data_IF_546939370411
#
_entry.id   IF_546939370411
#
_cell.length_a   1.000
_cell.length_b   1.000
_cell.length_c   1.000
_cell.angle_alpha   90.00
_cell.angle_beta   90.00
_cell.angle_gamma   90.00
#
_symmetry.space_group_name_H-M   'P 1'
#
loop_
_entity.id
_entity.type
_entity.pdbx_description
1 polymer ?
#
# COMPACT_ATOMS: atom_id res chain seq x y z
N UNK A 1 16.19 22.74 -3.44
CA UNK A 1 16.14 21.51 -3.49
C UNK A 1 14.86 21.03 -2.99
N UNK A 2 13.94 21.83 -2.10
CA UNK A 2 12.65 21.27 -1.66
C UNK A 2 11.40 21.85 -2.77
N UNK A 3 11.68 22.64 -3.25
CA UNK A 3 10.72 22.63 -4.73
C UNK A 3 10.83 21.32 -5.51
N UNK A 4 12.18 21.09 -6.09
CA UNK A 4 12.03 19.88 -6.99
C UNK A 4 11.52 18.53 -5.90
N UNK A 5 11.38 18.31 -5.09
CA UNK A 5 11.39 17.45 -4.21
C UNK A 5 9.61 17.13 -4.26
N UNK A 6 9.15 17.99 -4.14
CA UNK A 6 7.69 18.49 -4.30
C UNK A 6 6.86 18.11 -5.30
N UNK A 7 7.81 19.09 -6.44
CA UNK A 7 7.40 18.72 -7.75
C UNK A 7 7.31 17.14 -8.50
N UNK A 8 8.09 16.41 -7.84
CA UNK A 8 8.38 15.33 -8.37
C UNK A 8 7.68 13.97 -7.85
N UNK A 9 7.30 14.41 -6.05
CA UNK A 9 7.33 13.93 -5.35
C UNK A 9 5.89 12.68 -5.77
N UNK A 10 5.11 13.57 -6.60
CA UNK A 10 4.13 12.28 -7.26
C UNK A 10 4.63 10.88 -7.97
N UNK A 11 6.04 10.95 -8.98
CA UNK A 11 6.09 10.19 -9.50
C UNK A 11 6.83 9.07 -8.73
N UNK A 12 6.95 8.86 -7.36
CA UNK A 12 7.12 7.83 -6.22
C UNK A 12 5.89 7.09 -6.65
N UNK A 13 4.55 7.41 -7.00
CA UNK A 13 3.27 6.08 -7.38
C UNK A 13 3.73 4.74 -8.35
N UNK A 14 4.64 5.25 -9.33
CA UNK A 14 5.33 4.30 -10.36
C UNK A 14 6.29 3.24 -9.56
N UNK A 15 7.17 3.65 -8.73
CA UNK A 15 7.88 2.80 -7.75
C UNK A 15 6.46 1.98 -7.22
N UNK A 16 6.19 2.89 -6.68
CA UNK A 16 5.43 1.92 -5.55
C UNK A 16 4.59 1.17 -6.14
N UNK A 17 3.53 0.91 -6.99
CA UNK A 17 2.87 0.67 -7.60
C UNK A 17 3.73 -0.77 -8.68
N UNK A 18 4.85 -0.93 -8.77
CA UNK A 18 5.44 -1.71 -9.32
C UNK A 18 5.77 -3.05 -8.07
N UNK A 19 6.04 -2.24 -6.85
CA UNK A 19 6.77 -2.92 -5.77
C UNK A 19 5.34 -3.49 -4.91
N UNK A 20 4.25 -2.98 -5.02
CA UNK A 20 2.69 -3.32 -4.47
C UNK A 20 2.24 -4.26 -5.49
N UNK A 21 2.96 -4.77 -6.70
CA UNK A 21 2.61 -6.17 -7.57
C UNK A 21 3.54 -7.18 -8.20
N UNK A 22 4.34 -7.10 -8.48
CA UNK A 22 5.79 -7.49 -8.37
C UNK A 22 5.68 -8.75 -6.93
N UNK A 23 5.77 -8.40 -6.08
CA UNK A 23 6.01 -9.30 -5.17
C UNK A 23 5.13 -10.86 -5.00
N UNK A 24 3.79 -9.93 -5.05
CA UNK A 24 2.71 -10.68 -4.99
C UNK A 24 2.67 -11.51 -6.17
N UNK A 25 2.82 -11.33 -7.69
CA UNK A 25 2.72 -12.21 -8.39
C UNK A 25 4.22 -13.23 -8.67
N UNK A 26 5.28 -12.44 -7.70
CA UNK A 26 6.27 -13.87 -7.88
C UNK A 26 6.34 -14.61 -6.88
N UNK A 27 5.91 -14.29 -5.89
CA UNK A 27 5.55 -15.11 -4.64
C UNK A 27 4.19 -16.43 -5.24
N UNK A 28 3.71 -16.06 -6.08
CA UNK A 28 2.31 -17.04 -6.47
C UNK A 28 3.15 -17.95 -7.15
N UNK A 29 3.85 -17.64 -8.45
CA UNK A 29 4.45 -18.31 -9.28
C UNK A 29 5.59 -18.93 -8.84
N UNK A 30 5.99 -18.69 -7.40
CA UNK A 30 7.44 -19.06 -7.07
C UNK A 30 8.54 -18.56 -7.16
N UNK A 31 8.79 -17.91 -7.66
CA UNK A 31 10.39 -17.33 -7.92
C UNK A 31 10.71 -16.33 -7.41
N UNK A 32 11.52 -16.66 -6.59
CA UNK A 32 12.62 -15.52 -5.26
C UNK A 32 12.77 -14.22 -6.11
N UNK A 33 12.55 -13.28 -5.47
CA UNK A 33 12.80 -11.78 -6.24
C UNK A 33 14.08 -10.96 -5.29
N UNK A 34 14.73 -11.90 -4.54
CA UNK A 34 15.57 -11.26 -4.11
C UNK A 34 17.14 -11.85 -3.98
N UNK A 35 17.89 -11.92 -5.22
CA UNK A 35 19.11 -12.45 -5.30
C UNK A 35 19.92 -12.57 -3.65
N UNK A 36 19.77 -11.21 -3.30
CA UNK A 36 20.72 -11.49 -2.31
C UNK A 36 19.90 -10.93 -0.80
N UNK A 37 19.11 -11.97 -0.14
CA UNK A 37 18.68 -11.92 0.84
C UNK A 37 18.93 -11.14 2.13
N UNK A 38 19.82 -11.27 2.75
CA UNK A 38 20.57 -10.43 3.78
C UNK A 38 20.87 -8.73 3.44
N UNK A 39 21.31 -9.02 2.17
CA UNK A 39 21.47 -7.22 1.73
C UNK A 39 20.22 -6.32 1.17
N UNK A 40 19.00 -7.47 1.09
CA UNK A 40 17.42 -6.83 1.13
C UNK A 40 17.20 -6.40 2.50
N UNK A 41 17.44 -7.54 3.14
CA UNK A 41 16.84 -7.23 4.49
C UNK A 41 17.73 -5.83 5.36
N UNK A 42 19.04 -5.92 5.46
CA UNK A 42 19.95 -4.85 5.78
C UNK A 42 19.15 -3.49 5.27
N UNK A 43 19.40 -3.37 4.13
CA UNK A 43 19.00 -1.82 3.29
C UNK A 43 17.11 -1.78 3.48
N UNK A 44 16.28 -3.06 3.57
CA UNK A 44 15.31 -2.55 4.12
C UNK A 44 15.39 -2.15 5.65
N UNK A 45 15.78 -2.44 6.60
CA UNK A 45 15.93 -2.28 8.35
C UNK A 45 16.43 -1.04 8.63
N UNK A 46 17.73 -0.92 7.61
CA UNK A 46 18.43 1.15 7.61
C UNK A 46 17.49 1.54 7.23
N UNK A 47 16.35 1.71 6.04
CA UNK A 47 15.01 2.84 5.60
C UNK A 47 14.46 2.80 7.20
N UNK A 48 14.22 1.87 7.35
CA UNK A 48 13.00 1.58 8.36
C UNK A 48 13.90 2.24 10.22
N UNK A 49 14.70 1.84 9.85
CA UNK A 49 15.76 2.94 11.48
C UNK A 49 16.14 4.35 10.96
N UNK A 50 16.47 4.88 9.72
CA UNK A 50 16.58 6.12 9.67
C UNK A 50 15.32 7.10 9.10
N UNK A 51 14.13 6.19 8.76
CA UNK A 51 12.73 7.14 9.17
C UNK A 51 12.15 7.19 10.70
N UNK A 52 12.70 6.40 10.98
CA UNK A 52 12.28 6.14 12.84
C UNK A 52 12.98 7.35 13.13
N UNK A 53 14.69 7.68 12.84
CA UNK A 53 15.72 8.45 13.89
C UNK A 53 14.76 10.22 13.28
N UNK A 54 14.49 10.45 12.11
CA UNK A 54 13.20 11.29 11.51
C UNK A 54 12.46 11.57 12.26
N UNK A 55 11.49 10.83 12.67
CA UNK A 55 10.43 10.97 13.26
C UNK A 55 11.01 11.22 14.74
N UNK A 56 12.40 10.75 15.48
CA UNK A 56 12.53 11.02 16.71
C UNK A 56 13.15 12.76 16.98
N UNK A 57 14.09 12.90 16.11
CA UNK A 57 14.71 14.25 15.94
C UNK A 57 13.56 15.32 15.65
N UNK A 58 12.21 14.83 14.87
CA UNK A 58 11.41 16.18 14.28
C UNK A 58 10.45 15.69 15.83
N UNK A 59 10.58 14.90 16.54
CA UNK A 59 9.65 14.89 18.31
C UNK A 59 10.51 15.49 18.73
N UNK A 60 11.39 16.24 18.64
CA UNK A 60 12.54 16.72 20.02
C UNK A 60 12.93 15.49 20.44
N UNK A 61 13.87 14.59 20.24
CA UNK A 61 14.36 13.48 20.67
C UNK A 61 13.45 12.62 21.71
N UNK A 62 12.07 12.72 21.05
CA UNK A 62 11.09 11.38 21.80
C UNK A 62 10.89 10.53 20.57
N UNK A 63 10.91 9.44 21.19
CA UNK A 63 10.61 8.30 20.52
C UNK A 63 8.76 8.17 20.25
N UNK A 64 8.41 8.46 19.09
CA UNK A 64 7.36 8.27 18.81
C UNK A 64 6.81 7.10 17.84
N UNK A 65 6.40 5.97 18.15
CA UNK A 65 6.25 4.67 17.30
C UNK A 65 4.76 4.75 16.18
N UNK A 66 4.08 5.54 17.28
CA UNK A 66 2.64 5.35 16.93
C UNK A 66 2.58 6.66 15.40
N UNK A 67 2.87 7.77 15.63
CA UNK A 67 3.32 8.88 14.63
C UNK A 67 4.19 8.37 13.30
N UNK A 68 5.37 7.34 13.57
CA UNK A 68 6.52 6.73 12.69
C UNK A 68 5.44 5.77 11.91
N UNK A 69 4.69 4.77 12.32
CA UNK A 69 3.94 3.88 12.17
C UNK A 69 2.53 4.42 11.11
N UNK A 70 2.02 5.99 11.53
CA UNK A 70 0.67 6.10 10.74
C UNK A 70 1.29 7.21 9.30
N UNK A 71 2.69 7.94 10.20
CA UNK A 71 3.37 8.04 8.89
C UNK A 71 3.85 7.04 7.56
N UNK A 72 3.93 6.07 7.54
CA UNK A 72 4.13 5.00 6.97
C UNK A 72 2.81 4.76 6.41
N UNK A 73 1.97 4.38 7.05
CA UNK A 73 0.52 4.17 6.19
C UNK A 73 0.05 5.21 5.16
N UNK A 74 0.15 6.42 6.21
CA UNK A 74 -0.24 7.83 5.18
C UNK A 74 0.74 7.91 3.92
N UNK A 75 1.60 7.79 4.07
CA UNK A 75 2.36 7.77 2.86
C UNK A 75 2.35 6.64 1.71
N UNK A 76 1.69 5.38 2.03
CA UNK A 76 1.52 4.32 1.09
C UNK A 76 0.26 4.91 0.41
N UNK A 77 -0.47 5.16 1.02
CA UNK A 77 -1.84 5.35 0.66
C UNK A 77 -1.82 6.86 -0.17
N UNK A 78 -1.41 7.54 0.55
CA UNK A 78 -1.19 8.49 -0.51
C UNK A 78 -0.88 8.61 -2.02
N UNK A 79 1.00 7.48 -1.95
CA UNK A 79 1.14 7.31 -3.51
C UNK A 79 0.17 6.28 -4.24
N UNK A 80 -0.60 5.52 -3.61
CA UNK A 80 -1.53 4.81 -4.29
C UNK A 80 -3.00 5.32 -4.62
N UNK A 81 -3.05 6.90 -4.14
CA UNK A 81 -3.82 7.58 -4.49
C UNK A 81 -3.82 8.81 -5.35
N UNK A 82 -3.39 9.06 -4.02
CA UNK A 82 -3.40 11.32 -4.64
C UNK A 82 -2.07 11.40 -5.63
N UNK A 83 -1.20 10.67 -5.21
CA UNK A 83 -0.03 10.98 -6.24
C UNK A 83 -0.28 10.04 -7.72
N UNK A 84 -0.69 8.81 -7.80
CA UNK A 84 -0.93 8.01 -8.54
C UNK A 84 -2.02 8.47 -9.65
N UNK A 85 -3.17 9.14 -9.39
CA UNK A 85 -4.12 9.78 -10.31
C UNK A 85 -3.50 11.61 -10.52
N UNK A 86 -2.50 11.89 -9.53
CA UNK A 86 -1.60 12.97 -9.92
C UNK A 86 -0.90 13.14 -11.20
N UNK A 87 -0.08 11.72 -11.65
CA UNK A 87 0.60 11.03 -12.28
C UNK A 87 -0.65 11.11 -13.80
N UNK A 88 -1.47 10.40 -13.66
CA UNK A 88 -2.45 9.82 -14.33
C UNK A 88 -2.80 11.44 -14.96
N UNK A 89 -3.87 12.60 -14.34
CA UNK A 89 -3.77 14.01 -14.70
C UNK A 89 -2.41 14.64 -15.33
N UNK A 90 -1.86 14.57 -15.60
CA UNK A 90 -0.36 15.10 -15.98
C UNK A 90 -0.02 14.30 -17.10
N UNK A 91 -0.43 13.15 -17.43
CA UNK A 91 -0.14 11.86 -19.02
C UNK A 91 -1.37 12.87 -19.56
N UNK A 92 -2.48 12.89 -18.88
CA UNK A 92 -4.18 13.48 -19.26
C UNK A 92 -3.58 14.85 -20.22
N UNK A 93 -3.25 15.70 -19.65
CA UNK A 93 -2.93 16.94 -19.77
C UNK A 93 -1.71 16.74 -20.75
N UNK A 94 -0.76 16.25 -20.71
CA UNK A 94 -0.01 16.25 -21.92
C UNK A 94 -0.52 15.71 -23.19
N UNK A 95 -1.41 14.58 -22.88
CA UNK A 95 -2.30 14.56 -24.02
C UNK A 95 -3.30 15.23 -24.92
N UNK A 96 -3.26 16.08 -24.23
CA UNK A 96 -4.15 17.56 -24.56
C UNK A 96 -5.35 16.72 -24.15
N UNK A 97 -5.71 16.19 -23.34
CA UNK A 97 -7.40 15.67 -22.97
C UNK A 97 -7.57 16.59 -21.85
N UNK A 98 -9.31 16.85 -21.18
CA UNK A 98 -9.64 17.80 -20.48
C UNK A 98 -8.74 16.99 -19.22
N UNK A 99 -8.17 18.09 -17.87
CA UNK A 99 -7.59 17.77 -16.66
C UNK A 99 -9.12 17.23 -15.72
N UNK A 100 -8.47 16.42 -15.34
CA UNK A 100 -9.74 15.86 -14.03
C UNK A 100 -9.81 16.89 -12.98
N UNK A 101 -11.16 17.23 -12.81
CA UNK A 101 -11.59 18.01 -11.72
C UNK A 101 -11.60 17.01 -10.28
N UNK A 102 -10.73 17.73 -9.40
CA UNK A 102 -11.29 16.54 -7.98
C UNK A 102 -11.77 17.81 -6.83
N UNK A 103 -12.66 16.73 -6.77
CA UNK A 103 -13.28 17.89 -6.28
C UNK A 103 -12.98 17.59 -4.43
N UNK A 104 -12.62 18.79 -3.68
CA UNK A 104 -12.16 18.53 -2.96
C UNK A 104 -13.12 18.58 -1.48
N UNK A 105 -13.47 16.92 -0.91
CA UNK A 105 -14.23 16.62 0.22
C UNK A 105 -13.13 17.69 1.61
N UNK A 106 -14.14 18.65 2.36
CA UNK A 106 -13.27 19.09 3.58
C UNK A 106 -13.97 17.75 4.49
N UNK A 107 -12.78 17.67 4.74
CA UNK A 107 -12.48 16.52 5.54
C UNK A 107 -11.73 16.93 7.21
N UNK A 108 -12.46 18.21 7.66
CA UNK A 108 -12.38 19.19 8.95
C UNK A 108 -13.97 17.86 9.24
N UNK A 109 -13.38 17.42 10.11
CA UNK A 109 -14.21 16.51 11.18
C UNK A 109 -14.12 16.24 12.66
N UNK A 110 -14.02 17.10 13.66
CA UNK A 110 -14.26 17.26 15.01
C UNK A 110 -14.56 15.54 15.28
N UNK A 111 -14.46 14.74 14.53
CA UNK A 111 -14.81 13.72 14.71
C UNK A 111 -14.09 12.39 15.74
N UNK A 112 -14.57 12.12 16.90
CA UNK A 112 -14.14 10.32 17.50
C UNK A 112 -13.20 9.63 16.76
N UNK A 113 -13.51 9.40 15.84
CA UNK A 113 -12.97 7.72 14.78
C UNK A 113 -11.25 8.76 14.83
N UNK A 114 -11.10 10.43 14.27
CA UNK A 114 -9.98 10.95 14.17
C UNK A 114 -9.19 11.14 15.09
N UNK A 115 -9.79 11.42 16.86
CA UNK A 115 -8.79 11.30 17.72
C UNK A 115 -8.25 9.75 18.21
N UNK A 116 -9.05 9.22 17.55
CA UNK A 116 -8.80 7.45 18.27
C UNK A 116 -7.95 7.07 17.29
N UNK A 117 -7.19 7.63 16.01
CA UNK A 117 -6.41 7.11 14.62
C UNK A 117 -6.58 6.41 14.10
N UNK A 118 -8.40 5.77 13.68
CA UNK A 118 -9.11 5.48 12.91
C UNK A 118 -9.37 5.82 11.95
N UNK A 119 -9.27 4.94 10.43
CA UNK A 119 -9.78 5.99 9.35
C UNK A 119 -11.42 5.98 8.96
N UNK A 120 -11.72 7.01 8.61
CA UNK A 120 -13.08 7.47 7.65
C UNK A 120 -12.98 7.23 6.89
N UNK A 121 -13.38 6.07 6.34
CA UNK A 121 -13.79 6.08 4.64
C UNK A 121 -15.20 6.61 4.12
N UNK A 122 -16.08 7.38 5.19
CA UNK A 122 -17.32 7.86 4.68
C UNK A 122 -17.05 8.82 3.34
N UNK A 123 -18.08 8.87 2.04
CA UNK A 123 -17.70 9.63 1.67
C UNK A 123 -16.67 9.66 0.10
N UNK A 124 -15.64 8.23 0.35
CA UNK A 124 -14.37 7.97 0.08
C UNK A 124 -15.05 8.04 -1.92
N UNK A 125 -14.28 8.79 -2.50
CA UNK A 125 -14.09 8.54 -4.13
C UNK A 125 -13.49 7.27 -4.85
N UNK A 126 -13.85 6.81 -5.69
CA UNK A 126 -12.99 6.06 -6.70
C UNK A 126 -11.27 6.14 -6.96
N UNK A 127 -10.77 7.27 -6.23
CA UNK A 127 -9.42 7.13 -5.44
C UNK A 127 -8.74 6.44 -5.17
N UNK A 128 -9.90 5.28 -4.12
CA UNK A 128 -9.49 4.03 -3.35
C UNK A 128 -8.90 3.07 -3.97
N UNK A 129 -9.78 3.44 -4.62
CA UNK A 129 -9.69 1.16 -5.90
C UNK A 129 -8.09 1.05 -6.10
N UNK A 130 -7.42 1.78 -6.43
CA UNK A 130 -5.85 1.46 -6.96
C UNK A 130 -5.82 0.53 -5.50
N UNK A 131 -5.37 1.50 -3.84
CA UNK A 131 -5.54 0.67 -3.22
C UNK A 131 -6.07 -0.19 -2.30
N UNK A 132 -7.32 -0.30 -2.35
CA UNK A 132 -8.07 -1.38 -2.08
C UNK A 132 -7.95 -2.36 -3.22
N UNK A 133 -7.40 -2.14 -4.50
CA UNK A 133 -7.60 -3.81 -5.01
C UNK A 133 -6.40 -4.20 -4.75
N UNK A 134 -5.19 -3.69 -4.96
CA UNK A 134 -3.61 -3.70 -4.13
C UNK A 134 -3.59 -4.58 -2.90
N UNK A 135 -4.72 -3.90 -2.20
CA UNK A 135 -4.43 -4.52 -0.70
C UNK A 135 -5.35 -5.75 -0.69
N UNK A 136 -6.37 -6.17 -1.45
CA UNK A 136 -7.04 -7.35 -2.04
C UNK A 136 -6.16 -8.91 -2.40
N UNK A 137 -4.94 -8.06 -3.28
CA UNK A 137 -4.60 -8.94 -4.32
C UNK A 137 -3.43 -9.40 -3.57
N UNK A 138 -2.59 -8.63 -2.67
CA UNK A 138 -1.20 -8.50 -1.41
C UNK A 138 -2.09 -10.01 -0.67
N UNK A 139 -3.14 -9.53 0.17
CA UNK A 139 -3.77 -10.43 0.96
C UNK A 139 -3.93 -12.01 0.48
N UNK A 140 -4.46 -11.95 -1.22
CA UNK A 140 -4.74 -13.34 -1.33
C UNK A 140 -3.88 -13.69 -2.12
N UNK A 141 -2.70 -12.94 -2.29
CA UNK A 141 -1.07 -13.55 -2.63
C UNK A 141 -0.50 -14.45 -1.10
N UNK A 142 -0.18 -14.00 -0.52
CA UNK A 142 -0.50 -14.32 1.00
C UNK A 142 -0.77 -15.68 1.28
N UNK A 143 -2.45 -15.87 1.39
CA UNK A 143 -2.87 -16.70 1.08
C UNK A 143 -2.56 -18.15 0.29
N UNK A 144 -2.96 -17.72 -0.98
CA UNK A 144 -2.13 -18.81 -2.24
C UNK A 144 -0.84 -19.22 -2.24
N UNK A 145 -0.01 -18.07 -2.14
CA UNK A 145 2.02 -18.07 -1.79
C UNK A 145 1.68 -18.90 -0.59
N UNK A 146 1.61 -19.13 1.01
CA UNK A 146 1.92 -19.81 1.97
C UNK A 146 1.56 -21.00 1.33
N UNK A 147 0.31 -21.72 1.31
CA UNK A 147 -0.51 -22.38 0.57
C UNK A 147 0.41 -23.22 0.21
N UNK A 148 0.99 -22.63 -1.15
CA UNK A 148 1.77 -23.45 -2.27
C UNK A 148 3.18 -23.68 -1.49
N UNK A 149 3.92 -23.03 -1.04
CA UNK A 149 4.95 -22.94 -0.11
C UNK A 149 4.93 -24.34 0.81
N UNK A 150 3.59 -24.34 1.54
CA UNK A 150 3.62 -25.64 2.64
C UNK A 150 3.34 -26.78 2.02
N UNK A 151 2.39 -26.87 0.81
CA UNK A 151 1.96 -28.03 -0.15
C UNK A 151 2.82 -28.53 -0.74
N UNK A 152 3.60 -28.10 -1.35
CA UNK A 152 4.48 -28.24 -2.75
C UNK A 152 5.99 -27.91 -2.98
N UNK A 153 5.95 -27.31 -1.46
CA UNK A 153 7.81 -26.68 -1.64
C UNK A 153 8.55 -27.55 -0.04
N UNK A 154 9.53 -27.66 -0.65
CA UNK A 154 10.61 -27.98 0.21
C UNK A 154 10.93 -27.20 1.62
N UNK A 155 11.49 -27.64 2.62
CA UNK A 155 11.72 -26.90 3.33
C UNK A 155 12.93 -25.23 2.68
N UNK A 156 14.24 -25.77 1.77
CA UNK A 156 14.74 -25.02 0.84
C UNK A 156 14.10 -23.93 0.48
N UNK A 157 12.90 -24.06 -0.52
CA UNK A 157 12.29 -23.32 -1.57
C UNK A 157 11.73 -22.79 -0.57
N UNK A 158 10.92 -22.98 0.72
CA UNK A 158 10.20 -21.84 1.49
C UNK A 158 10.82 -20.71 2.07
N UNK A 159 12.45 -21.20 2.61
CA UNK A 159 12.93 -20.25 2.81
C UNK A 159 13.60 -19.68 1.72
N UNK A 160 13.84 -19.51 0.82
CA UNK A 160 14.12 -18.37 -0.47
C UNK A 160 12.96 -17.68 -0.54
N UNK A 161 11.38 -17.96 -0.65
CA UNK A 161 10.45 -16.75 -0.51
C UNK A 161 9.78 -16.10 0.83
N UNK A 162 10.87 -16.70 1.85
CA UNK A 162 10.14 -16.08 3.24
C UNK A 162 10.54 -14.39 3.16
N UNK A 163 11.72 -13.92 2.76
CA UNK A 163 11.90 -12.38 2.91
C UNK A 163 11.19 -11.86 2.00
N UNK A 164 10.41 -12.59 0.76
CA UNK A 164 9.60 -12.18 0.15
C UNK A 164 8.10 -12.43 0.66
N UNK A 165 7.61 -12.74 1.38
CA UNK A 165 6.73 -13.14 2.26
C UNK A 165 6.44 -12.23 3.10
N UNK A 166 7.79 -11.96 3.94
CA UNK A 166 7.89 -11.04 5.22
C UNK A 166 7.55 -9.60 4.70
N UNK A 167 8.12 -9.10 3.42
CA UNK A 167 7.42 -7.87 2.52
C UNK A 167 6.14 -7.93 2.32
N UNK A 168 5.45 -8.55 2.42
CA UNK A 168 4.05 -8.80 1.82
C UNK A 168 3.30 -8.52 3.10
N UNK A 169 3.31 -9.33 4.00
CA UNK A 169 3.22 -9.42 5.18
C UNK A 169 3.31 -7.80 6.25
N UNK A 170 4.29 -7.26 5.28
CA UNK A 170 4.47 -5.97 6.14
C UNK A 170 3.53 -4.96 5.42
N UNK A 171 3.35 -5.00 4.37
CA UNK A 171 2.56 -4.30 3.09
C UNK A 171 1.26 -4.48 3.98
N UNK A 172 0.93 -5.55 4.09
CA UNK A 172 -0.44 -6.06 4.58
C UNK A 172 -1.10 -5.48 5.82
N UNK A 173 0.16 -5.52 7.12
CA UNK A 173 0.51 -4.37 8.39
C UNK A 173 -0.04 -2.89 7.96
N UNK A 174 0.26 -2.53 6.79
CA UNK A 174 0.77 -1.30 6.52
C UNK A 174 -0.81 -0.77 5.77
N UNK A 175 -1.59 -1.95 4.93
CA UNK A 175 -3.08 -1.37 4.79
C UNK A 175 -3.70 -2.14 5.16
N UNK A 176 -3.47 -2.65 6.95
CA UNK A 176 -4.54 -3.65 7.65
C UNK A 176 -6.01 -2.35 7.82
N UNK A 177 -5.99 -0.88 7.93
CA UNK A 177 -7.08 -0.07 7.61
C UNK A 177 -8.05 -0.42 6.86
N UNK A 178 -7.59 -0.32 5.20
CA UNK A 178 -8.11 -0.68 4.35
C UNK A 178 -8.89 -2.08 4.50
N UNK A 179 -8.71 -3.17 4.79
CA UNK A 179 -8.69 -4.43 4.82
C UNK A 179 -10.09 -4.16 5.93
N UNK A 180 -9.39 -3.75 6.82
CA UNK A 180 -10.46 -4.07 7.92
C UNK A 180 -11.65 -3.12 7.57
N UNK A 181 -11.73 -1.51 7.12
CA UNK A 181 -12.73 -0.81 7.07
C UNK A 181 -13.62 -1.72 5.40
N UNK A 182 -13.08 -3.07 4.69
CA UNK A 182 -13.84 -3.91 3.51
C UNK A 182 -14.38 -4.89 4.35
N UNK A 183 -13.61 -5.46 5.36
CA UNK A 183 -14.21 -6.95 5.71
C UNK A 183 -14.26 -7.20 6.84
N UNK A 184 -14.19 -6.33 7.90
CA UNK A 184 -14.15 -6.28 9.57
C UNK A 184 -15.56 -5.32 9.57
N UNK A 185 -15.33 -4.09 9.34
CA UNK A 185 -16.06 -3.09 9.50
C UNK A 185 -17.46 -3.14 8.98
N UNK A 186 -18.62 -3.17 10.40
CA UNK A 186 -20.04 -2.63 9.88
C UNK A 186 -20.28 -1.61 9.96
N UNK A 187 -19.56 -0.59 10.81
CA UNK A 187 -20.07 0.84 10.84
C UNK A 187 -20.23 2.02 9.52
N UNK A 188 -21.29 2.72 9.62
CA UNK A 188 -20.91 4.18 8.25
C UNK A 188 -19.59 4.46 7.91
N UNK A 189 -18.66 4.65 8.84
CA UNK A 189 -17.26 4.55 8.06
C UNK A 189 -16.18 3.67 7.70
N UNK A 190 -17.31 2.25 6.90
CA UNK A 190 -16.23 1.46 6.42
C UNK A 190 -16.53 2.01 4.96
N UNK A 191 -15.49 1.04 4.07
CA UNK A 191 -15.52 1.52 2.72
C UNK A 191 -17.01 0.83 2.11
N UNK A 192 -16.95 1.88 0.95
CA UNK A 192 -18.51 1.87 0.43
C UNK A 192 -18.92 0.01 -0.43
N UNK A 193 -19.48 -0.50 -0.42
CA UNK A 193 -19.09 -2.07 -0.47
C UNK A 193 -19.38 -1.97 -2.09
N UNK A 194 -19.39 -0.90 -3.03
CA UNK A 194 -19.44 -0.60 -4.84
C UNK A 194 -17.74 -0.85 -4.43
N UNK A 195 -17.67 -0.04 -3.96
CA UNK A 195 -15.72 -0.05 -4.28
C UNK A 195 -14.80 -1.03 -3.77
N UNK A 196 -15.62 -1.91 -2.91
CA UNK A 196 -14.95 -3.16 -2.33
C UNK A 196 -15.52 -4.12 -3.45
N UNK A 197 -16.19 -4.35 -4.06
CA UNK A 197 -17.04 -5.52 -5.20
C UNK A 197 -15.92 -4.69 -6.09
N UNK A 198 -15.82 -3.95 -6.72
CA UNK A 198 -15.04 -3.68 -7.87
C UNK A 198 -13.29 -3.88 -7.39
N UNK A 199 -12.82 -3.31 -6.48
CA UNK A 199 -11.68 -3.58 -5.91
C UNK A 199 -11.03 -5.72 -5.86
N UNK A 200 -12.02 -6.40 -5.67
CA UNK A 200 -12.38 -7.62 -5.36
C UNK A 200 -12.63 -8.13 -6.63
N UNK A 201 -12.99 -7.50 -7.49
CA UNK A 201 -13.40 -7.87 -9.16
C UNK A 201 -11.97 -7.50 -9.88
N UNK A 202 -11.34 -6.73 -9.48
CA UNK A 202 -9.79 -6.14 -10.24
C UNK A 202 -9.03 -6.80 -9.65
N UNK A 203 -8.81 -7.22 -8.66
CA UNK A 203 -7.51 -8.08 -8.07
C UNK A 203 -7.98 -9.34 -8.59
N UNK A 204 -9.15 -9.89 -8.64
CA UNK A 204 -9.22 -11.59 -9.13
C UNK A 204 -9.32 -11.79 -10.49
N UNK A 205 -9.53 -10.31 -12.00
CA UNK A 205 -8.81 -10.40 -12.78
C UNK A 205 -7.14 -10.23 -12.89
N UNK A 206 -6.27 -9.32 -11.93
CA UNK A 206 -5.34 -9.86 -11.90
C UNK A 206 -4.45 -10.63 -11.60
N UNK A 207 -5.34 -11.61 -10.71
CA UNK A 207 -5.05 -12.89 -10.17
C UNK A 207 -5.09 -13.85 -11.50
N UNK A 208 -6.27 -13.91 -11.97
CA UNK A 208 -6.22 -15.20 -13.32
C UNK A 208 -5.55 -14.25 -14.55
N UNK A 209 -5.61 -13.25 -14.48
CA UNK A 209 -4.27 -12.98 -16.10
C UNK A 209 -2.79 -12.88 -15.47
N UNK A 210 -2.54 -13.14 -14.21
CA UNK A 210 -0.85 -12.79 -13.82
C UNK A 210 -0.44 -14.00 -13.17
N UNK A 211 -1.28 -14.64 -12.13
CA UNK A 211 -1.19 -15.55 -11.23
C UNK A 211 -0.93 -16.76 -11.80
#
# INVERSE_FOLDING_TARGET
>A
MGYAYFSFAALYAVPVLCYATLPQLCLLRGVPLFPCPAAAAAAFASSLLQHLAEVCVARHGRLDLRTWWNEQRFWVLNALTGQLFGCVNAAQELLGARALDFDLTNKAADGRLYQDGVFDFTGCSTLLLPATTLSVLNAAAIMAGTWKMTSWGGFQFAGELLPQLFLMCYGAALSYPLLEGMFLRWDAARVPPRITALSVALAAVLLAVFG
#
